data_IF_065561129207
#
_entry.id   IF_065561129207
#
_cell.length_a   1.000
_cell.length_b   1.000
_cell.length_c   1.000
_cell.angle_alpha   90.00
_cell.angle_beta   90.00
_cell.angle_gamma   90.00
#
_symmetry.space_group_name_H-M   'P 1'
#
loop_
_entity.id
_entity.type
_entity.pdbx_description
1 polymer ?
#
# COMPACT_ATOMS: atom_id res chain seq x y z
N UNK A 1 -6.00 -21.84 6.58
CA UNK A 1 -4.74 -21.07 5.87
C UNK A 1 -3.62 -21.49 6.20
N UNK A 2 -2.42 -21.46 5.19
CA UNK A 2 -1.12 -22.34 5.03
C UNK A 2 -0.22 -21.22 5.43
N UNK A 3 0.45 -21.57 6.47
CA UNK A 3 1.77 -21.08 6.42
C UNK A 3 3.01 -21.49 6.48
N UNK A 4 3.86 -20.61 5.67
CA UNK A 4 5.23 -20.37 5.44
C UNK A 4 6.70 -19.98 5.49
N UNK A 5 7.78 -20.47 5.51
CA UNK A 5 9.04 -19.64 5.59
C UNK A 5 9.51 -20.41 4.49
N UNK A 6 9.66 -19.37 3.11
CA UNK A 6 10.16 -19.37 2.20
C UNK A 6 11.63 -18.24 2.03
N UNK A 7 12.42 -19.15 0.95
CA UNK A 7 13.89 -18.54 0.90
C UNK A 7 14.04 -19.03 -0.67
N UNK A 8 14.38 -18.04 -1.35
CA UNK A 8 14.69 -18.16 -2.33
C UNK A 8 16.03 -18.64 -2.58
N UNK A 9 16.31 -19.52 -3.71
CA UNK A 9 17.84 -20.31 -4.04
C UNK A 9 18.66 -19.64 -4.90
N UNK A 10 18.00 -18.67 -5.31
CA UNK A 10 19.01 -17.57 -6.09
C UNK A 10 19.88 -16.78 -5.32
N UNK A 11 21.13 -16.67 -5.01
CA UNK A 11 22.35 -16.02 -4.67
C UNK A 11 22.09 -14.44 -4.82
N UNK A 12 21.99 -14.11 -5.80
CA UNK A 12 21.92 -12.62 -6.33
C UNK A 12 20.82 -12.45 -5.98
N UNK A 13 19.34 -12.75 -6.08
CA UNK A 13 18.49 -12.65 -5.00
C UNK A 13 18.73 -11.81 -3.51
N UNK A 14 19.47 -13.28 -2.73
CA UNK A 14 19.54 -13.51 -1.34
C UNK A 14 20.17 -12.12 -1.26
N UNK A 15 21.08 -12.12 -1.79
CA UNK A 15 22.15 -10.77 -1.74
C UNK A 15 21.59 -9.27 -1.41
N UNK A 16 20.58 -9.11 -2.37
CA UNK A 16 19.50 -7.61 -2.96
C UNK A 16 18.38 -7.64 -1.77
N UNK A 17 17.89 -8.56 -1.22
CA UNK A 17 16.52 -9.01 -0.40
C UNK A 17 16.83 -8.27 0.92
N UNK A 18 15.59 -7.99 0.64
CA UNK A 18 15.28 -7.37 2.70
C UNK A 18 15.13 -8.76 3.44
N UNK A 19 14.29 -9.95 3.21
CA UNK A 19 13.85 -11.20 4.21
C UNK A 19 14.95 -12.60 3.05
N UNK A 20 13.98 -13.68 3.19
CA UNK A 20 14.38 -14.30 2.02
C UNK A 20 14.34 -14.71 0.67
N UNK A 21 13.60 -12.89 0.18
CA UNK A 21 14.00 -12.76 -1.39
C UNK A 21 12.67 -13.65 -2.42
N UNK A 22 11.29 -14.55 -0.91
CA UNK A 22 10.50 -14.66 -1.87
C UNK A 22 9.88 -14.23 -2.59
N UNK A 23 9.12 -12.92 -2.60
CA UNK A 23 8.69 -12.51 -3.67
C UNK A 23 9.56 -12.56 -4.67
N UNK A 24 10.47 -11.90 -4.88
CA UNK A 24 11.24 -11.86 -6.37
C UNK A 24 11.65 -13.01 -7.01
N UNK A 25 11.86 -14.48 -5.95
CA UNK A 25 11.74 -16.00 -6.30
C UNK A 25 10.47 -16.13 -7.19
N UNK A 26 9.38 -15.84 -6.88
CA UNK A 26 7.98 -15.71 -7.00
C UNK A 26 8.15 -15.11 -8.56
N UNK A 27 8.25 -13.98 -8.88
CA UNK A 27 8.19 -12.98 -9.86
C UNK A 27 9.05 -13.62 -10.90
N UNK A 28 10.42 -14.17 -10.40
CA UNK A 28 11.59 -14.79 -11.54
C UNK A 28 10.88 -15.82 -11.74
N UNK A 29 10.10 -17.08 -11.29
CA UNK A 29 9.44 -18.03 -11.63
C UNK A 29 8.59 -17.82 -12.55
N UNK A 30 8.04 -17.00 -12.36
CA UNK A 30 6.37 -16.63 -13.15
C UNK A 30 6.53 -16.20 -14.61
N UNK A 31 8.09 -15.00 -14.82
CA UNK A 31 8.60 -14.55 -15.67
C UNK A 31 9.41 -15.79 -16.90
N UNK A 32 10.39 -16.53 -16.00
CA UNK A 32 10.86 -17.23 -16.77
C UNK A 32 10.10 -18.42 -17.35
N UNK A 33 9.01 -19.23 -17.12
CA UNK A 33 8.19 -19.93 -16.86
C UNK A 33 7.43 -19.36 -18.45
N UNK A 34 7.34 -17.75 -18.29
CA UNK A 34 6.36 -17.29 -19.44
C UNK A 34 4.41 -17.50 -18.78
N UNK A 35 4.68 -17.13 -17.61
CA UNK A 35 3.25 -17.47 -16.88
C UNK A 35 2.47 -15.81 -17.05
N UNK A 36 3.21 -14.77 -16.93
CA UNK A 36 3.02 -13.70 -16.91
C UNK A 36 3.80 -12.66 -18.28
N UNK A 37 3.20 -11.66 -18.96
CA UNK A 37 3.81 -10.80 -19.91
C UNK A 37 4.65 -10.34 -18.89
N UNK A 38 4.87 -9.59 -17.55
CA UNK A 38 5.33 -8.37 -17.22
C UNK A 38 5.26 -8.62 -15.27
N UNK A 39 6.09 -8.23 -14.38
CA UNK A 39 6.18 -8.22 -13.11
C UNK A 39 6.17 -6.29 -12.90
N UNK A 40 4.72 -6.07 -12.44
CA UNK A 40 4.92 -4.70 -11.65
C UNK A 40 5.27 -4.66 -10.16
N UNK A 41 6.38 -4.00 -10.20
CA UNK A 41 6.98 -3.41 -8.66
C UNK A 41 7.76 -2.24 -8.62
N UNK A 42 8.16 -2.27 -7.62
CA UNK A 42 9.11 -0.25 -7.37
C UNK A 42 10.47 -0.54 -7.94
N UNK A 43 10.99 0.40 -8.22
CA UNK A 43 12.59 0.10 -8.49
C UNK A 43 13.12 1.14 -7.35
N UNK A 44 13.91 1.21 -6.63
CA UNK A 44 15.21 2.46 -6.30
C UNK A 44 14.97 3.54 -7.03
N UNK A 45 14.51 4.38 -7.05
CA UNK A 45 15.05 6.07 -7.44
C UNK A 45 16.98 6.41 -7.40
N UNK A 46 16.80 7.56 -6.88
CA UNK A 46 18.08 8.49 -7.27
C UNK A 46 18.47 7.96 -5.76
N UNK A 47 17.78 7.49 -4.74
CA UNK A 47 18.06 7.09 -3.26
C UNK A 47 16.93 6.56 -2.80
N UNK A 48 17.26 6.01 -1.48
CA UNK A 48 16.11 5.18 -1.04
C UNK A 48 15.03 5.48 -0.65
N UNK A 49 14.83 6.93 -0.87
CA UNK A 49 12.97 7.66 -0.55
C UNK A 49 12.14 7.31 -2.06
N UNK A 50 12.97 7.01 -3.02
CA UNK A 50 12.22 7.44 -4.09
C UNK A 50 11.79 5.92 -4.30
N UNK A 51 10.75 5.62 -4.60
CA UNK A 51 10.50 3.91 -5.58
C UNK A 51 9.54 4.85 -6.68
N UNK A 52 10.06 4.36 -8.19
CA UNK A 52 9.56 3.65 -9.01
C UNK A 52 8.77 3.12 -9.16
N UNK A 53 7.81 3.31 -10.08
CA UNK A 53 6.97 2.11 -10.31
C UNK A 53 7.90 1.22 -11.65
N UNK A 54 7.73 0.28 -12.09
CA UNK A 54 8.79 -0.74 -12.91
C UNK A 54 7.89 -1.57 -13.05
N UNK A 55 7.91 -1.43 -14.21
CA UNK A 55 7.12 -3.08 -15.07
C UNK A 55 8.28 -3.56 -16.07
N UNK A 56 8.66 -4.71 -14.85
CA UNK A 56 9.66 -6.05 -15.69
C UNK A 56 9.76 -6.89 -16.78
N UNK A 57 10.01 -6.70 -17.52
CA UNK A 57 9.86 -8.05 -18.55
C UNK A 57 11.12 -8.93 -18.64
N UNK A 58 11.77 -8.79 -17.95
CA UNK A 58 13.26 -9.77 -18.02
C UNK A 58 13.38 -10.26 -17.05
N UNK A 59 13.48 -11.01 -16.38
CA UNK A 59 13.97 -11.97 -15.34
C UNK A 59 15.17 -11.54 -14.78
N UNK A 60 15.89 -11.44 -15.22
CA UNK A 60 17.57 -10.96 -14.87
C UNK A 60 17.13 -9.67 -14.35
N UNK A 61 16.30 -8.66 -14.91
CA UNK A 61 16.00 -7.18 -14.14
C UNK A 61 15.51 -6.87 -12.60
N UNK A 62 15.05 -8.31 -12.29
CA UNK A 62 14.23 -8.45 -11.16
C UNK A 62 14.58 -7.75 -10.37
N UNK A 63 16.24 -8.34 -9.76
CA UNK A 63 17.08 -8.10 -8.88
C UNK A 63 16.51 -6.31 -8.52
N UNK A 64 16.53 -5.24 -9.52
CA UNK A 64 16.41 -3.89 -9.15
C UNK A 64 15.33 -3.44 -8.34
N UNK A 65 14.58 -4.82 -8.41
CA UNK A 65 13.27 -4.42 -7.75
C UNK A 65 13.63 -5.05 -6.27
N UNK A 66 14.53 -5.49 -5.83
CA UNK A 66 14.41 -5.96 -4.20
C UNK A 66 14.87 -5.02 -3.39
N UNK A 67 14.30 -5.46 -2.19
CA UNK A 67 14.75 -4.68 -1.19
C UNK A 67 13.06 -4.08 -0.82
N UNK A 68 13.10 -2.92 0.43
CA UNK A 68 12.09 -2.45 0.87
C UNK A 68 12.41 -0.71 0.54
N UNK A 69 11.10 -0.25 -0.17
CA UNK A 69 11.27 1.17 -0.22
C UNK A 69 9.82 1.86 0.94
N UNK A 70 9.93 1.89 2.19
CA UNK A 70 8.81 2.61 3.00
C UNK A 70 8.33 4.18 2.80
N UNK A 71 8.73 4.70 1.92
CA UNK A 71 9.20 5.97 1.34
C UNK A 71 8.14 6.37 0.07
N UNK A 72 8.03 5.42 -0.65
CA UNK A 72 6.88 5.53 -1.53
C UNK A 72 5.74 4.38 -1.73
N UNK A 73 4.52 5.16 -2.13
CA UNK A 73 3.30 5.04 -2.44
C UNK A 73 2.88 4.19 -4.05
N UNK A 74 2.46 2.96 -4.14
CA UNK A 74 3.02 2.47 -5.54
C UNK A 74 1.58 2.42 -6.26
N UNK A 75 -0.05 2.64 -6.08
CA UNK A 75 -0.70 3.04 -6.70
C UNK A 75 -1.24 2.26 -7.78
N UNK A 76 -0.54 0.83 -7.53
CA UNK A 76 -0.42 0.07 -8.85
C UNK A 76 -2.17 -0.32 -9.05
N UNK A 77 -3.15 -0.50 -8.28
CA UNK A 77 -4.53 -0.93 -8.89
C UNK A 77 -5.23 0.53 -10.29
N UNK A 78 -4.45 1.74 -9.88
CA UNK A 78 -4.93 2.64 -10.93
C UNK A 78 -4.10 2.30 -12.23
N UNK A 79 -3.04 2.62 -12.20
CA UNK A 79 -2.05 1.89 -13.27
C UNK A 79 -2.76 0.83 -14.18
N UNK A 80 -3.11 -0.21 -13.69
CA UNK A 80 -3.34 -1.39 -14.20
C UNK A 80 -4.75 -1.27 -14.81
N UNK A 81 -5.69 -0.65 -13.98
CA UNK A 81 -6.81 -0.31 -14.79
C UNK A 81 -6.51 0.33 -15.96
N UNK A 82 -5.89 1.64 -15.89
CA UNK A 82 -5.69 2.33 -16.98
C UNK A 82 -5.17 2.31 -18.14
N UNK A 83 -3.92 1.58 -17.60
CA UNK A 83 -2.65 1.32 -18.63
C UNK A 83 -2.01 -0.72 -19.03
N UNK A 84 -2.92 -1.45 -18.26
CA UNK A 84 -2.37 -2.47 -18.26
C UNK A 84 -3.22 -3.69 -18.08
N UNK A 85 -4.10 -3.12 -18.25
CA UNK A 85 -5.59 -4.22 -17.72
C UNK A 85 -5.66 -5.41 -18.68
N UNK A 86 -4.91 -5.11 -19.78
CA UNK A 86 -5.15 -6.36 -20.87
C UNK A 86 -3.83 -7.44 -20.95
N UNK A 87 -2.90 -6.68 -20.04
CA UNK A 87 -1.74 -8.04 -19.87
C UNK A 87 -1.83 -8.73 -18.19
N UNK A 88 -1.62 -10.03 -19.00
CA UNK A 88 -1.07 -10.91 -17.60
C UNK A 88 0.15 -10.59 -16.86
N UNK A 89 -0.14 -9.93 -15.82
CA UNK A 89 0.93 -9.69 -14.79
C UNK A 89 0.95 -10.28 -13.52
N UNK A 90 2.20 -10.20 -12.99
CA UNK A 90 1.86 -10.36 -11.63
C UNK A 90 2.76 -9.10 -11.03
N UNK A 91 2.19 -8.69 -9.49
CA UNK A 91 2.28 -7.26 -8.90
C UNK A 91 2.31 -7.37 -7.42
N UNK A 92 3.67 -6.60 -7.14
CA UNK A 92 3.94 -6.64 -5.60
C UNK A 92 2.85 -5.93 -4.95
N UNK A 93 2.02 -5.77 -3.79
CA UNK A 93 0.97 -5.06 -3.72
C UNK A 93 1.20 -4.43 -2.02
N UNK A 94 0.97 -3.66 -1.76
CA UNK A 94 1.15 -2.74 -0.06
C UNK A 94 -1.01 -3.25 0.31
N UNK A 95 -1.35 -3.21 1.11
CA UNK A 95 -2.62 -3.92 1.48
C UNK A 95 -3.70 -2.94 0.54
N UNK A 96 -3.29 -1.36 0.77
CA UNK A 96 -3.84 -0.47 0.12
C UNK A 96 -4.18 -0.11 -1.10
N UNK A 97 -3.25 -0.87 -2.04
CA UNK A 97 -3.19 -1.48 -3.31
C UNK A 97 -3.80 -2.85 -3.35
N UNK A 98 -4.00 -3.52 -2.78
CA UNK A 98 -4.38 -5.14 -2.34
C UNK A 98 -6.28 -4.50 -2.58
N UNK A 99 -6.46 -3.66 -2.13
CA UNK A 99 -7.91 -3.23 -1.37
C UNK A 99 -8.44 -2.73 -2.64
N UNK A 100 -7.42 -1.69 -3.27
CA UNK A 100 -7.91 -1.30 -4.51
C UNK A 100 -8.45 -2.04 -5.89
N UNK A 101 -7.38 -2.79 -5.93
CA UNK A 101 -7.46 -4.12 -7.04
C UNK A 101 -8.72 -4.75 -6.93
N UNK A 102 -9.19 -5.26 -5.47
CA UNK A 102 -10.12 -5.72 -5.29
C UNK A 102 -11.71 -4.98 -5.57
N UNK A 103 -11.52 -3.47 -5.28
CA UNK A 103 -12.41 -2.68 -5.43
C UNK A 103 -13.04 -2.29 -7.14
N UNK A 104 -11.64 -2.29 -7.94
CA UNK A 104 -11.51 -2.38 -9.44
C UNK A 104 -12.07 -3.52 -10.31
N UNK A 105 -12.03 -4.89 -9.33
CA UNK A 105 -12.20 -6.16 -9.91
C UNK A 105 -13.83 -6.16 -10.03
N UNK A 106 -14.64 -6.13 -9.16
CA UNK A 106 -16.13 -5.42 -8.96
C UNK A 106 -16.66 -4.96 -9.43
N UNK A 107 -15.94 -3.85 -10.06
CA UNK A 107 -16.41 -2.62 -10.87
C UNK A 107 -15.78 -3.20 -12.81
N UNK A 108 -15.33 -4.66 -12.60
CA UNK A 108 -15.11 -4.96 -14.59
C UNK A 108 -13.64 -4.34 -14.51
N UNK A 109 -13.23 -3.23 -13.84
CA UNK A 109 -11.95 -2.36 -14.47
C UNK A 109 -10.56 -3.21 -14.51
N UNK A 110 -10.29 -4.31 -13.49
CA UNK A 110 -9.32 -5.24 -13.33
C UNK A 110 -10.12 -6.52 -13.49
N UNK A 111 -9.52 -7.45 -14.69
CA UNK A 111 -9.58 -8.99 -14.44
C UNK A 111 -8.85 -9.87 -13.80
N UNK A 112 -9.33 -10.31 -12.63
CA UNK A 112 -8.55 -10.70 -11.59
C UNK A 112 -7.62 -12.39 -12.17
N UNK A 113 -7.92 -12.35 -12.98
CA UNK A 113 -7.63 -13.92 -13.70
C UNK A 113 -6.13 -13.59 -14.44
N UNK A 114 -5.65 -12.33 -14.49
CA UNK A 114 -4.79 -12.33 -15.59
C UNK A 114 -3.82 -11.61 -14.37
N UNK A 115 -3.69 -11.71 -13.50
CA UNK A 115 -3.30 -10.83 -11.98
C UNK A 115 -2.59 -12.07 -11.59
N UNK A 116 -1.20 -12.07 -10.87
CA UNK A 116 -0.85 -12.74 -9.45
C UNK A 116 -0.21 -11.65 -8.94
N UNK A 117 -1.21 -11.85 -7.45
CA UNK A 117 -1.17 -10.98 -6.65
C UNK A 117 -0.23 -11.11 -5.63
N UNK A 118 1.15 -10.76 -5.36
CA UNK A 118 1.96 -11.05 -4.05
C UNK A 118 2.24 -9.76 -3.20
N UNK A 119 1.72 -9.74 -2.31
CA UNK A 119 1.09 -8.85 -0.83
C UNK A 119 2.12 -8.50 -0.07
N UNK A 120 2.71 -7.55 0.63
CA UNK A 120 3.62 -7.19 1.33
C UNK A 120 2.78 -6.71 2.81
N UNK A 121 3.23 -7.05 3.80
CA UNK A 121 2.81 -6.69 5.55
C UNK A 121 3.36 -5.25 5.58
N UNK A 122 2.43 -4.21 5.95
CA UNK A 122 2.57 -3.07 6.08
C UNK A 122 2.96 -2.42 6.99
N UNK A 123 3.37 -1.71 7.79
CA UNK A 123 3.30 -0.83 9.30
C UNK A 123 2.78 0.64 8.27
N UNK A 124 2.94 1.20 7.73
CA UNK A 124 2.47 2.33 6.61
C UNK A 124 3.56 2.84 6.20
N UNK A 125 3.56 3.81 5.19
CA UNK A 125 4.53 4.73 4.67
C UNK A 125 5.16 6.23 5.17
N UNK A 126 6.45 6.32 5.16
CA UNK A 126 6.41 7.93 5.58
C UNK A 126 6.71 8.71 4.21
N UNK A 127 6.14 9.91 4.20
CA UNK A 127 6.71 11.17 2.79
C UNK A 127 8.46 11.45 2.58
N UNK A 128 8.77 10.75 1.17
CA UNK A 128 10.06 11.32 1.05
C UNK A 128 10.72 12.44 1.82
N UNK A 129 9.91 13.91 1.90
CA UNK A 129 10.85 14.94 1.98
C UNK A 129 10.65 14.93 3.75
N UNK A 130 9.55 14.32 4.46
CA UNK A 130 9.19 13.97 5.69
C UNK A 130 10.31 12.90 6.03
N UNK A 131 10.99 11.94 5.71
CA UNK A 131 12.17 10.99 5.83
C UNK A 131 13.31 11.66 5.91
N UNK A 132 13.36 12.19 4.11
CA UNK A 132 15.03 13.01 4.84
C UNK A 132 15.15 13.98 5.85
N UNK A 133 14.28 15.03 6.36
CA UNK A 133 14.28 15.94 7.58
C UNK A 133 14.47 14.75 8.69
N UNK A 134 13.37 13.72 8.71
CA UNK A 134 13.76 12.90 9.86
C UNK A 134 15.30 12.39 9.93
N UNK A 135 15.82 12.19 8.68
CA UNK A 135 17.03 11.57 8.80
C UNK A 135 18.25 12.24 9.04
N UNK A 136 18.28 13.93 9.10
CA UNK A 136 18.78 14.59 9.42
C UNK A 136 18.77 15.15 10.72
N UNK A 137 17.67 15.20 11.29
CA UNK A 137 17.06 15.84 12.63
C UNK A 137 17.31 14.83 13.91
N UNK A 138 17.18 13.43 12.94
CA UNK A 138 17.05 12.31 14.35
C UNK A 138 18.36 11.40 14.20
N UNK A 139 18.35 11.73 13.20
CA UNK A 139 19.76 10.34 12.83
C UNK A 139 21.22 11.78 12.58
N UNK A 140 21.32 12.47 12.56
CA UNK A 140 22.64 13.56 12.82
C UNK A 140 23.45 12.91 11.63
N UNK A 141 22.33 12.83 10.50
CA UNK A 141 23.81 12.29 8.96
C UNK A 141 22.82 12.71 7.87
N UNK A 142 23.43 12.57 6.94
CA UNK A 142 23.40 13.51 5.69
C UNK A 142 22.10 11.98 5.15
N UNK A 143 21.27 12.40 4.48
CA UNK A 143 20.41 11.98 4.05
C UNK A 143 21.05 10.81 2.74
N UNK A 144 21.28 11.67 2.12
CA UNK A 144 22.05 10.81 0.50
C UNK A 144 23.11 9.77 0.99
N UNK A 145 23.60 9.59 2.68
CA UNK A 145 24.05 8.19 2.90
C UNK A 145 23.42 6.95 3.41
N UNK A 146 22.34 7.60 3.07
CA UNK A 146 21.56 6.40 3.29
C UNK A 146 21.43 5.38 2.42
N UNK A 147 21.99 3.91 2.20
CA UNK A 147 21.95 2.88 0.96
C UNK A 147 20.51 2.08 1.49
N UNK A 148 20.01 2.10 2.90
CA UNK A 148 19.48 0.95 2.60
C UNK A 148 18.24 0.84 4.18
N UNK A 149 17.13 0.75 4.20
CA UNK A 149 16.26 1.58 5.24
C UNK A 149 15.34 0.16 5.75
N UNK A 150 15.16 0.21 6.60
CA UNK A 150 14.20 -1.40 7.41
C UNK A 150 13.22 -0.47 8.52
N UNK A 151 12.10 -1.01 8.40
CA UNK A 151 11.18 -1.00 9.76
C UNK A 151 11.13 -2.78 10.35
N UNK A 152 11.73 -2.73 11.57
CA UNK A 152 11.47 -3.51 12.35
C UNK A 152 11.57 -3.53 14.02
N UNK A 153 10.78 -4.52 14.68
CA UNK A 153 10.69 -4.13 15.92
C UNK A 153 10.25 -2.77 16.19
N UNK A 154 9.40 -2.02 15.69
CA UNK A 154 8.81 -0.49 16.02
C UNK A 154 9.77 0.27 16.10
N UNK A 155 10.94 0.14 15.17
CA UNK A 155 12.15 0.81 15.06
C UNK A 155 12.49 1.52 13.34
N UNK A 156 12.93 2.60 12.93
CA UNK A 156 13.20 2.98 11.71
C UNK A 156 14.59 2.72 11.72
N UNK A 157 15.27 2.08 10.64
CA UNK A 157 16.45 1.62 11.08
C UNK A 157 16.91 2.11 9.35
N UNK A 158 18.00 2.70 9.89
CA UNK A 158 19.30 3.02 8.26
C UNK A 158 20.44 2.55 8.63
N UNK A 159 20.79 1.90 7.11
CA UNK A 159 22.49 1.54 6.86
C UNK A 159 22.94 2.48 6.10
N UNK A 160 24.47 3.29 6.64
CA UNK A 160 24.90 4.14 6.00
C UNK A 160 25.80 3.91 5.16
N UNK A 161 26.95 4.40 4.03
CA UNK A 161 27.76 4.03 2.86
C UNK A 161 28.79 3.55 3.88
N UNK A 162 29.52 3.76 4.89
CA UNK A 162 29.68 3.46 6.03
C UNK A 162 29.76 1.98 6.78
N UNK A 163 28.89 1.35 6.49
CA UNK A 163 28.27 -0.17 7.21
C UNK A 163 27.70 0.20 8.67
N UNK A 164 28.00 1.76 8.97
CA UNK A 164 27.14 1.96 10.71
C UNK A 164 25.73 2.07 10.43
N UNK A 165 25.11 0.78 11.28
CA UNK A 165 23.53 1.20 11.62
C UNK A 165 23.20 2.32 12.67
N UNK A 166 21.79 2.46 11.97
CA UNK A 166 20.91 3.90 13.25
C UNK A 166 19.77 3.30 13.25
N UNK A 167 19.14 3.50 14.56
CA UNK A 167 17.77 3.60 14.86
C UNK A 167 17.39 4.58 16.09
N UNK A 168 15.68 4.82 15.18
CA UNK A 168 15.07 5.74 15.65
C UNK A 168 13.74 5.49 15.97
N UNK A 169 12.95 5.20 16.91
CA UNK A 169 11.83 4.90 17.71
C UNK A 169 10.87 5.22 16.45
N UNK A 170 10.01 4.65 16.45
CA UNK A 170 8.78 5.05 15.20
C UNK A 170 8.09 5.70 15.72
N UNK A 171 7.55 5.58 17.50
CA UNK A 171 6.31 6.58 18.37
C UNK A 171 7.10 7.84 18.36
N UNK A 172 8.53 8.05 18.53
CA UNK A 172 9.21 9.69 18.70
C UNK A 172 9.25 9.97 17.22
N UNK A 173 8.77 9.30 16.14
CA UNK A 173 8.82 10.22 15.24
C UNK A 173 7.54 10.61 15.07
N UNK A 174 6.51 9.47 14.82
CA UNK A 174 5.30 10.19 15.01
C UNK A 174 4.58 11.32 15.56
N UNK A 175 4.94 11.11 17.19
CA UNK A 175 5.00 12.77 17.86
C UNK A 175 5.42 13.97 17.58
N UNK A 176 6.25 14.32 17.11
CA UNK A 176 7.01 15.09 16.34
C UNK A 176 6.86 15.21 15.27
N UNK A 177 5.88 14.68 14.71
CA UNK A 177 5.27 15.21 13.35
C UNK A 177 6.15 14.78 11.76
N UNK A 178 7.57 13.77 12.25
CA UNK A 178 8.42 13.20 11.06
C UNK A 178 7.73 11.70 10.72
N UNK A 179 6.71 11.03 11.59
CA UNK A 179 6.64 9.74 11.36
C UNK A 179 5.46 9.16 9.96
N UNK A 180 4.98 8.10 10.19
CA UNK A 180 4.02 7.29 8.61
C UNK A 180 3.21 8.51 8.39
N UNK A 181 2.98 8.77 7.13
CA UNK A 181 1.40 9.36 6.46
C UNK A 181 0.19 9.05 7.29
N UNK A 182 -0.26 10.26 7.43
CA UNK A 182 -1.93 10.18 8.43
C UNK A 182 -2.18 9.21 8.09
N UNK A 183 -2.88 8.89 6.85
CA UNK A 183 -4.01 7.75 6.76
C UNK A 183 -3.18 6.40 6.93
N UNK A 184 -2.06 6.11 6.63
CA UNK A 184 -1.50 4.83 7.33
C UNK A 184 -1.20 4.30 8.63
N UNK A 185 -1.20 5.26 9.94
CA UNK A 185 -1.59 5.69 11.11
C UNK A 185 -2.89 4.73 11.41
N UNK A 186 -3.86 4.65 10.48
CA UNK A 186 -5.18 4.52 10.56
C UNK A 186 -5.58 3.28 10.06
N UNK A 187 -5.23 2.36 8.98
CA UNK A 187 -5.28 1.29 8.11
C UNK A 187 -5.37 0.51 9.15
N UNK A 188 -5.71 -0.50 9.02
CA UNK A 188 -6.29 -1.79 9.89
C UNK A 188 -6.07 -2.52 9.20
N UNK A 189 -6.14 -2.87 7.16
CA UNK A 189 -5.44 -4.02 6.92
C UNK A 189 -4.06 -4.30 7.25
N UNK A 190 -3.46 -4.80 7.53
CA UNK A 190 -1.43 -5.05 7.91
C UNK A 190 -0.80 -6.20 7.10
N UNK A 191 -1.93 -7.56 7.33
CA UNK A 191 -1.33 -8.45 6.28
C UNK A 191 -2.56 -8.71 5.26
N UNK A 192 -2.04 -8.21 3.75
CA UNK A 192 -2.69 -8.29 2.34
C UNK A 192 -3.30 -9.71 2.04
N UNK A 193 -4.44 -10.26 3.03
CA UNK A 193 -4.47 -11.35 3.04
C UNK A 193 -5.30 -11.95 1.79
N UNK A 194 -6.16 -10.58 0.91
CA UNK A 194 -6.74 -10.83 -0.51
C UNK A 194 -6.15 -10.99 -1.49
N UNK A 195 -4.85 -11.10 -0.72
CA UNK A 195 -3.69 -11.28 -2.47
C UNK A 195 -3.63 -12.45 -2.44
N UNK A 196 -3.15 -13.08 -3.56
CA UNK A 196 -2.73 -14.60 -3.88
C UNK A 196 -1.62 -15.24 -2.68
N UNK A 197 -0.55 -14.34 -2.25
CA UNK A 197 0.43 -14.51 -1.48
C UNK A 197 0.41 -13.36 -0.56
N UNK A 198 0.60 -13.77 0.59
CA UNK A 198 0.99 -12.56 1.88
C UNK A 198 2.09 -12.60 2.09
N UNK A 199 2.98 -11.93 2.37
CA UNK A 199 4.49 -11.72 2.52
C UNK A 199 5.07 -10.80 3.75
N UNK A 200 6.16 -11.19 3.83
CA UNK A 200 6.73 -10.09 4.68
C UNK A 200 7.80 -11.00 5.96
N UNK A 201 8.26 -9.60 6.84
CA UNK A 201 9.01 -10.23 7.87
C UNK A 201 8.84 -9.95 9.38
N UNK A 202 7.33 -9.96 9.24
CA UNK A 202 6.74 -10.38 10.78
C UNK A 202 6.35 -12.14 11.07
N UNK A 203 7.34 -12.17 12.32
CA UNK A 203 7.31 -12.95 12.52
C UNK A 203 8.50 -14.18 11.52
N UNK A 204 9.50 -13.65 10.94
CA UNK A 204 10.44 -14.32 10.28
C UNK A 204 11.76 -14.51 10.65
N UNK A 205 11.98 -15.78 10.11
CA UNK A 205 13.62 -15.52 10.84
C UNK A 205 14.25 -15.37 10.05
N UNK A 206 15.43 -14.81 9.97
CA UNK A 206 16.66 -14.45 9.56
C UNK A 206 16.94 -14.98 8.03
N UNK A 207 17.02 -14.30 6.93
CA UNK A 207 17.01 -14.66 5.66
C UNK A 207 16.33 -15.77 5.32
N UNK A 208 14.62 -16.15 5.52
CA UNK A 208 13.39 -16.29 5.38
C UNK A 208 12.61 -15.19 4.97
N UNK A 209 11.46 -15.43 4.19
CA UNK A 209 10.46 -14.07 4.16
C UNK A 209 9.34 -14.95 4.91
N UNK A 210 7.86 -14.47 5.66
CA UNK A 210 6.92 -15.36 6.10
C UNK A 210 6.16 -15.07 5.23
N UNK A 211 5.50 -16.16 4.50
CA UNK A 211 4.23 -16.61 3.61
C UNK A 211 3.11 -17.28 4.05
N UNK A 212 2.02 -16.24 4.02
CA UNK A 212 0.70 -16.92 4.11
C UNK A 212 0.41 -17.09 2.67
N UNK A 213 -0.83 -18.27 2.45
CA UNK A 213 -1.04 -18.48 1.36
C UNK A 213 -2.90 -17.62 1.73
N UNK A 214 -3.00 -16.85 0.44
CA UNK A 214 -4.59 -16.26 0.48
C UNK A 214 -5.47 -16.91 -0.40
N UNK A 215 -4.65 -17.63 -1.46
CA UNK A 215 -6.00 -18.01 -2.48
C UNK A 215 -5.11 -19.39 -3.16
N UNK A 216 -6.11 -20.05 -3.99
CA UNK A 216 -6.13 -21.59 -4.27
C UNK A 216 -4.67 -21.62 -5.81
N UNK A 217 -4.77 -20.03 -6.57
CA UNK A 217 -4.01 -19.54 -7.37
C UNK A 217 -2.50 -19.40 -6.46
N UNK A 218 -2.14 -18.83 -5.44
CA UNK A 218 -1.12 -18.76 -4.80
C UNK A 218 -0.31 -19.82 -4.08
N UNK A 219 -1.35 -20.80 -3.36
CA UNK A 219 -0.91 -22.06 -2.87
C UNK A 219 0.12 -23.10 -4.13
N UNK A 220 -0.71 -22.80 -5.40
CA UNK A 220 0.03 -23.19 -6.82
C UNK A 220 1.22 -22.82 -6.86
N UNK A 221 1.40 -21.25 -7.12
CA UNK A 221 2.55 -20.91 -7.75
C UNK A 221 3.49 -21.14 -6.43
N UNK A 222 3.31 -21.15 -5.29
CA UNK A 222 4.32 -21.68 -4.25
C UNK A 222 4.49 -23.16 -4.19
N UNK A 223 3.57 -24.28 -4.86
CA UNK A 223 4.18 -25.53 -5.46
C UNK A 223 4.89 -25.80 -6.35
N UNK A 224 4.45 -24.85 -7.39
CA UNK A 224 5.34 -25.21 -8.89
C UNK A 224 6.67 -24.80 -8.60
N UNK A 225 6.86 -23.29 -7.69
CA UNK A 225 8.22 -22.31 -7.72
C UNK A 225 8.74 -23.27 -6.63
N UNK A 226 8.47 -24.24 -5.68
CA UNK A 226 9.35 -25.20 -4.96
C UNK A 226 9.58 -26.41 -5.67
N UNK A 227 8.73 -26.74 -6.88
CA UNK A 227 9.12 -28.27 -7.15
C UNK A 227 10.27 -27.71 -8.27
N UNK A 228 10.06 -26.56 -8.73
CA UNK A 228 11.20 -26.21 -10.01
C UNK A 228 12.53 -25.50 -9.13
N UNK A 229 12.60 -25.71 -8.45
CA UNK A 229 13.86 -25.42 -7.53
C UNK A 229 13.97 -23.58 -7.23
N UNK A 230 13.02 -22.66 -7.80
CA UNK A 230 13.21 -21.26 -7.40
C UNK A 230 13.13 -20.79 -5.70
N UNK A 231 12.05 -22.00 -4.94
CA UNK A 231 12.59 -21.55 -3.44
C UNK A 231 12.62 -22.95 -2.55
N UNK A 232 13.51 -22.43 -1.66
CA UNK A 232 13.05 -23.62 -0.35
C UNK A 232 11.91 -22.77 0.04
N UNK A 233 11.35 -23.90 1.36
CA UNK A 233 10.11 -23.79 1.93
C UNK A 233 10.41 -24.89 3.23
N UNK A 234 9.93 -24.34 4.00
CA UNK A 234 9.82 -24.64 5.85
C UNK A 234 8.74 -24.17 6.16
N UNK A 235 8.09 -25.53 7.38
CA UNK A 235 7.05 -24.62 8.19
C UNK A 235 7.56 -23.57 9.11
N UNK A 236 6.87 -22.94 9.93
CA UNK A 236 7.14 -21.62 10.97
C UNK A 236 6.91 -22.39 11.99
N UNK A 237 8.04 -21.84 12.88
CA UNK A 237 7.90 -22.45 14.00
C UNK A 237 6.47 -22.03 15.23
N UNK A 238 6.07 -22.31 16.16
CA UNK A 238 4.73 -21.88 16.63
C UNK A 238 4.84 -20.74 17.17
N UNK A 239 6.42 -20.52 17.22
CA UNK A 239 7.20 -19.30 18.56
C UNK A 239 6.71 -18.08 17.57
N UNK A 240 7.07 -18.25 15.80
CA UNK A 240 7.24 -17.26 15.15
C UNK A 240 5.77 -16.95 14.13
N UNK A 241 4.65 -18.08 14.13
CA UNK A 241 3.05 -17.77 14.10
C UNK A 241 2.61 -16.63 15.58
N UNK A 242 3.08 -16.96 17.11
CA UNK A 242 2.60 -16.14 17.48
C UNK A 242 3.24 -14.56 17.92
N UNK A 243 4.36 -14.79 17.07
CA UNK A 243 5.36 -13.16 17.06
C UNK A 243 4.40 -12.63 16.17
N UNK A 244 3.73 -13.11 15.19
CA UNK A 244 3.43 -12.53 13.90
C UNK A 244 2.01 -12.33 14.08
N UNK A 245 1.20 -12.66 14.75
CA UNK A 245 -0.11 -12.22 15.20
C UNK A 245 -0.31 -11.28 16.38
N UNK A 246 1.19 -11.33 17.14
CA UNK A 246 0.88 -10.22 18.38
C UNK A 246 1.48 -8.96 17.91
N UNK A 247 2.20 -8.86 16.62
CA UNK A 247 2.80 -7.82 15.87
C UNK A 247 1.50 -7.36 15.09
N UNK A 248 0.92 -7.69 14.25
CA UNK A 248 -0.52 -7.43 13.63
C UNK A 248 -1.61 -6.77 14.36
N UNK A 249 -1.88 -7.67 15.37
CA UNK A 249 -2.62 -7.38 16.59
C UNK A 249 -2.79 -5.76 17.41
N UNK A 250 -0.95 -5.61 17.58
CA UNK A 250 -0.66 -4.41 17.78
C UNK A 250 -0.87 -2.79 16.69
N UNK A 251 -0.37 -4.00 15.78
CA UNK A 251 -0.68 -2.70 14.83
C UNK A 251 -2.44 -2.15 14.69
N UNK A 252 -2.89 -3.34 14.65
CA UNK A 252 -4.40 -2.93 14.24
C UNK A 252 -4.55 -2.32 15.26
N UNK A 253 -4.70 -2.40 16.88
CA UNK A 253 -4.91 -1.44 18.11
C UNK A 253 -3.86 -0.24 17.67
N UNK A 254 -3.04 -0.28 17.25
CA UNK A 254 -2.46 1.13 16.87
C UNK A 254 -3.54 1.83 15.68
N UNK A 255 -3.91 1.36 14.84
CA UNK A 255 -4.50 1.63 13.83
C UNK A 255 -6.40 2.04 14.44
N UNK A 256 -6.62 1.40 15.25
CA UNK A 256 -8.17 2.11 16.21
C UNK A 256 -7.87 3.41 17.29
N UNK A 257 -6.85 3.62 17.83
CA UNK A 257 -6.32 4.23 18.41
C UNK A 257 -6.26 5.63 17.53
N UNK A 258 -5.63 5.53 16.10
CA UNK A 258 -5.67 6.90 15.55
C UNK A 258 -6.80 7.03 14.76
N UNK A 259 -7.76 5.75 14.46
CA UNK A 259 -8.62 6.39 13.84
C UNK A 259 -9.61 6.95 14.68
N UNK A 260 -9.48 6.61 16.02
CA UNK A 260 -10.61 7.62 17.42
C UNK A 260 -9.74 8.81 17.19
N UNK A 261 -8.82 9.08 17.37
CA UNK A 261 -8.18 10.24 17.82
C UNK A 261 -8.27 11.56 16.74
N UNK A 262 -7.84 10.82 14.96
CA UNK A 262 -8.02 11.88 13.81
C UNK A 262 -9.82 12.19 13.40
N UNK A 263 -10.10 10.89 14.10
CA UNK A 263 -11.62 11.19 12.82
C UNK A 263 -12.88 11.42 14.14
N UNK A 264 -12.42 11.45 15.69
CA UNK A 264 -13.74 11.29 16.22
C UNK A 264 -12.95 12.68 17.19
N UNK A 265 -11.66 12.81 17.73
CA UNK A 265 -11.19 13.69 18.55
C UNK A 265 -10.81 15.08 17.69
N UNK A 266 -10.47 14.82 16.39
CA UNK A 266 -9.40 15.96 15.61
C UNK A 266 -10.06 15.72 14.38
N UNK A 267 -11.43 15.73 14.07
CA UNK A 267 -11.95 15.27 13.00
C UNK A 267 -12.52 16.94 12.75
N UNK A 268 -12.24 17.68 11.25
CA UNK A 268 -13.00 18.57 10.76
C UNK A 268 -14.39 18.96 11.41
N UNK A 269 -14.64 19.46 12.04
CA UNK A 269 -16.14 19.63 12.48
C UNK A 269 -16.67 20.38 11.32
N UNK A 270 -18.06 19.49 11.22
CA UNK A 270 -19.28 20.27 9.88
C UNK A 270 -19.25 21.79 10.02
N UNK A 271 -19.48 21.84 11.09
CA UNK A 271 -19.67 23.51 11.25
C UNK A 271 -18.54 24.67 10.60
N UNK A 272 -17.09 23.98 10.35
CA UNK A 272 -16.08 24.60 9.63
C UNK A 272 -16.17 24.05 8.12
N UNK A 273 -16.79 23.21 7.49
CA UNK A 273 -16.95 22.87 6.49
C UNK A 273 -16.57 23.88 5.28
N UNK A 274 -16.98 25.03 5.56
CA UNK A 274 -16.70 26.12 4.30
C UNK A 274 -15.50 26.61 4.67
N UNK A 275 -14.52 26.35 5.54
CA UNK A 275 -13.21 26.34 5.72
C UNK A 275 -12.66 26.00 4.92
N UNK A 276 -13.00 24.45 4.79
CA UNK A 276 -12.28 23.90 4.08
C UNK A 276 -12.77 23.99 2.58
N UNK A 277 -13.55 23.31 2.44
CA UNK A 277 -14.32 23.19 1.49
C UNK A 277 -14.06 24.48 0.45
N UNK A 278 -13.67 25.71 0.80
CA UNK A 278 -14.04 26.96 0.28
C UNK A 278 -12.67 27.26 -0.12
N UNK A 279 -11.48 26.10 -0.09
CA UNK A 279 -10.41 26.39 -0.18
C UNK A 279 -9.91 25.88 -1.49
N UNK A 280 -10.89 25.08 -2.13
CA UNK A 280 -10.82 24.05 -3.14
C UNK A 280 -10.95 24.76 -4.22
N UNK A 281 -9.72 24.58 -5.09
CA UNK A 281 -9.48 25.13 -6.32
C UNK A 281 -9.70 24.64 -7.78
N UNK A 282 -10.29 23.40 -7.33
CA UNK A 282 -11.10 22.65 -8.67
C UNK A 282 -9.79 22.23 -9.62
N UNK A 283 -8.65 21.73 -8.69
CA UNK A 283 -7.50 21.29 -9.91
C UNK A 283 -7.93 19.72 -10.01
N UNK A 284 -8.90 19.18 -9.71
CA UNK A 284 -8.83 17.41 -9.36
C UNK A 284 -8.19 16.96 -9.61
N UNK A 285 -6.90 16.95 -8.78
CA UNK A 285 -5.67 15.95 -8.42
C UNK A 285 -6.28 15.18 -7.83
N UNK A 286 -7.17 15.03 -6.72
CA UNK A 286 -7.25 14.45 -5.41
C UNK A 286 -8.63 12.57 -5.94
N UNK A 287 -8.79 13.31 -7.77
CA UNK A 287 -9.76 12.43 -8.44
C UNK A 287 -8.70 11.79 -9.26
N UNK A 288 -8.07 12.59 -10.05
CA UNK A 288 -7.11 11.58 -11.07
C UNK A 288 -6.55 10.84 -10.28
N UNK A 289 -5.81 11.22 -9.07
CA UNK A 289 -4.63 10.17 -8.26
C UNK A 289 -5.64 8.87 -7.58
N UNK A 290 -6.89 8.82 -7.51
CA UNK A 290 -7.64 8.44 -6.66
C UNK A 290 -7.46 6.92 -7.43
N UNK A 291 -6.85 5.64 -6.66
CA UNK A 291 -6.71 4.06 -7.58
C UNK A 291 -8.39 3.65 -7.47
N UNK A 292 -9.70 4.40 -6.96
CA UNK A 292 -10.88 3.85 -6.99
C UNK A 292 -11.56 4.69 -7.96
N UNK A 293 -11.01 5.43 -8.74
CA UNK A 293 -12.24 6.90 -9.59
C UNK A 293 -11.43 6.39 -10.99
N UNK A 294 -12.40 5.56 -12.22
CA UNK A 294 -11.91 4.70 -13.10
C UNK A 294 -13.51 5.40 -14.07
N UNK A 295 -14.36 6.44 -13.77
CA UNK A 295 -15.26 5.96 -14.32
C UNK A 295 -14.97 6.94 -16.02
N UNK A 296 -15.51 6.79 -17.00
CA UNK A 296 -15.34 7.23 -18.60
C UNK A 296 -15.57 8.54 -18.64
N UNK A 297 -17.13 9.01 -18.17
CA UNK A 297 -17.90 9.91 -18.10
C UNK A 297 -17.92 10.41 -16.35
N UNK A 298 -17.51 11.38 -16.00
CA UNK A 298 -17.38 12.02 -14.80
C UNK A 298 -18.25 13.39 -14.20
N UNK A 299 -18.99 12.52 -13.73
CA UNK A 299 -20.09 13.84 -13.31
C UNK A 299 -19.52 15.25 -12.86
N UNK A 300 -18.11 15.08 -12.17
CA UNK A 300 -17.69 16.28 -12.26
C UNK A 300 -16.98 16.72 -13.40
N UNK A 301 -17.32 16.62 -14.68
CA UNK A 301 -16.86 17.12 -15.62
C UNK A 301 -17.67 17.77 -17.00
N UNK A 302 -19.30 17.41 -16.34
CA UNK A 302 -20.70 17.49 -16.94
C UNK A 302 -20.61 18.94 -17.17
N UNK A 303 -21.11 19.18 -17.98
CA UNK A 303 -21.75 20.66 -18.59
C UNK A 303 -22.73 21.31 -17.86
N UNK A 304 -22.96 20.39 -16.44
CA UNK A 304 -24.35 21.72 -15.66
C UNK A 304 -23.90 21.72 -13.75
N UNK A 305 -22.30 21.15 -14.09
CA UNK A 305 -21.35 22.19 -13.01
C UNK A 305 -20.39 23.35 -13.47
N UNK A 306 -20.21 24.36 -12.67
CA UNK A 306 -19.80 25.27 -13.13
C UNK A 306 -18.49 25.30 -13.67
N UNK A 307 -18.48 25.98 -14.59
CA UNK A 307 -16.76 25.52 -15.32
C UNK A 307 -16.69 26.79 -15.04
N UNK A 308 -15.03 27.26 -14.12
CA UNK A 308 -14.06 28.02 -13.74
C UNK A 308 -14.68 28.97 -12.51
N UNK A 309 -16.49 28.49 -11.99
CA UNK A 309 -15.94 29.02 -10.63
C UNK A 309 -15.08 28.76 -9.49
N UNK A 310 -14.38 29.15 -8.44
CA UNK A 310 -13.60 28.99 -7.82
C UNK A 310 -13.60 30.06 -6.66
N UNK A 311 -14.44 29.30 -4.84
CA UNK A 311 -14.03 27.80 -4.85
C UNK A 311 -15.47 26.96 -5.49
N UNK A 312 -15.48 25.84 -6.07
CA UNK A 312 -16.76 25.47 -6.75
C UNK A 312 -17.72 25.55 -5.50
N UNK A 313 -18.74 25.42 -5.73
CA UNK A 313 -20.32 25.28 -4.84
C UNK A 313 -19.70 23.31 -3.82
N UNK A 314 -19.41 23.74 -2.44
CA UNK A 314 -18.93 22.48 -2.24
C UNK A 314 -20.06 20.92 -2.39
N UNK A 315 -21.30 21.47 -2.25
CA UNK A 315 -22.12 20.36 -2.42
C UNK A 315 -21.82 19.65 -4.19
N UNK A 316 -21.77 20.64 -5.29
CA UNK A 316 -21.64 19.78 -6.62
C UNK A 316 -20.51 19.22 -7.05
N UNK A 317 -19.49 19.94 -6.13
CA UNK A 317 -18.09 19.31 -6.31
C UNK A 317 -17.91 18.00 -4.91
N UNK A 318 -17.60 18.83 -3.81
CA UNK A 318 -16.93 17.27 -2.73
C UNK A 318 -18.26 16.66 -2.38
N UNK A 319 -19.44 17.34 -2.01
CA UNK A 319 -20.73 16.77 -2.21
C UNK A 319 -20.73 15.36 -3.08
N UNK A 320 -20.29 15.40 -4.73
CA UNK A 320 -20.92 14.36 -5.47
C UNK A 320 -19.61 13.28 -4.85
N UNK A 321 -18.29 13.72 -4.76
CA UNK A 321 -17.01 13.48 -4.44
C UNK A 321 -16.93 12.06 -3.34
N UNK A 322 -17.36 12.54 -2.25
CA UNK A 322 -17.64 12.05 -0.71
C UNK A 322 -19.21 10.85 -1.09
N UNK A 323 -20.46 11.71 -1.72
CA UNK A 323 -21.03 9.90 -2.02
C UNK A 323 -20.86 9.15 -2.92
N UNK A 324 -19.83 9.30 -3.83
CA UNK A 324 -19.13 7.99 -4.37
C UNK A 324 -17.89 7.28 -3.35
N UNK A 325 -17.22 8.19 -2.54
CA UNK A 325 -15.82 7.80 -1.71
C UNK A 325 -16.68 7.31 -0.64
N UNK A 326 -17.80 7.38 0.37
CA UNK A 326 -18.36 6.60 0.95
C UNK A 326 -18.87 5.46 1.20
N UNK A 327 -19.39 5.00 -0.29
CA UNK A 327 -19.14 3.84 0.04
C UNK A 327 -17.62 2.51 -0.50
N UNK A 328 -16.92 3.34 -0.97
CA UNK A 328 -15.77 2.79 -1.73
C UNK A 328 -14.44 2.76 -1.18
N UNK A 329 -14.57 4.30 -0.31
CA UNK A 329 -12.70 4.70 0.13
C UNK A 329 -12.03 3.46 1.03
N UNK A 330 -10.80 3.03 0.24
CA UNK A 330 -9.67 2.42 0.72
C UNK A 330 -8.85 3.27 1.87
N UNK A 331 -9.08 4.74 2.32
CA UNK A 331 -7.81 5.08 2.92
C UNK A 331 -6.65 4.94 2.74
N UNK A 332 -6.29 5.04 1.36
CA UNK A 332 -5.39 5.05 0.68
C UNK A 332 -4.44 6.43 0.57
N UNK A 333 -4.94 7.18 0.67
CA UNK A 333 -4.21 8.40 1.34
C UNK A 333 -3.91 10.09 0.16
N UNK A 334 -3.97 8.79 -0.90
CA UNK A 334 -3.07 9.76 -2.08
C UNK A 334 -4.32 10.91 -2.57
N UNK A 335 -5.63 11.11 -2.31
CA UNK A 335 -5.94 12.49 -2.50
C UNK A 335 -5.88 13.37 -1.66
N UNK A 336 -5.75 13.39 -0.48
CA UNK A 336 -4.92 13.98 0.63
C UNK A 336 -3.43 14.71 0.45
N UNK A 337 -2.67 13.54 0.12
CA UNK A 337 -1.46 14.06 -0.10
C UNK A 337 -1.23 15.24 -1.47
N UNK A 338 -1.72 14.71 -2.54
CA UNK A 338 -1.40 15.57 -3.85
C UNK A 338 -2.37 17.12 -3.73
N UNK A 339 -3.21 17.13 -2.52
CA UNK A 339 -4.31 18.12 -2.68
C UNK A 339 -3.14 19.59 -2.24
N UNK A 340 -3.25 20.48 -3.46
CA UNK A 340 -2.22 21.96 -3.11
C UNK A 340 -3.03 22.82 -1.91
N UNK A 341 -3.93 22.54 -1.43
CA UNK A 341 -4.67 23.34 -0.60
C UNK A 341 -5.01 22.57 0.73
N UNK A 342 -4.26 21.32 0.87
CA UNK A 342 -4.19 20.84 2.08
C UNK A 342 -5.57 20.41 2.76
N UNK A 343 -6.55 20.18 1.96
CA UNK A 343 -8.02 19.76 2.35
C UNK A 343 -7.41 17.81 3.14
N UNK A 344 -8.27 17.73 3.82
CA UNK A 344 -8.23 16.70 4.71
C UNK A 344 -8.82 15.49 4.41
N UNK A 345 -9.42 15.36 2.88
CA UNK A 345 -9.72 14.66 1.93
C UNK A 345 -9.86 13.12 2.76
N UNK A 346 -8.51 12.41 2.88
CA UNK A 346 -8.66 10.65 3.25
C UNK A 346 -9.22 11.00 4.71
N UNK A 347 -8.94 11.56 5.43
CA UNK A 347 -10.15 11.79 7.00
C UNK A 347 -11.42 12.09 6.75
N UNK A 348 -12.06 12.52 5.86
CA UNK A 348 -13.55 13.07 5.20
C UNK A 348 -13.97 11.94 4.80
N UNK A 349 -12.87 11.13 3.75
CA UNK A 349 -13.57 9.85 3.31
C UNK A 349 -14.07 9.10 4.38
N UNK A 350 -12.38 8.45 4.72
CA UNK A 350 -12.67 7.49 5.85
C UNK A 350 -13.55 7.44 6.94
N UNK A 351 -13.57 8.72 7.88
CA UNK A 351 -15.12 8.45 8.56
C UNK A 351 -16.05 8.44 7.81
N UNK A 352 -16.44 8.99 6.46
CA UNK A 352 -18.14 8.44 5.72
C UNK A 352 -17.90 6.76 5.72
N UNK A 353 -16.80 6.44 5.43
CA UNK A 353 -16.57 5.23 4.73
C UNK A 353 -17.15 4.26 6.57
N UNK A 354 -16.41 4.60 7.47
CA UNK A 354 -16.40 3.72 8.72
C UNK A 354 -18.32 4.28 9.51
N UNK A 355 -18.65 5.20 8.93
CA UNK A 355 -20.22 5.13 9.19
C UNK A 355 -21.13 4.13 8.54
N UNK A 356 -20.77 3.90 7.16
CA UNK A 356 -21.20 3.09 6.37
C UNK A 356 -20.97 1.90 6.60
N UNK A 357 -20.05 1.35 7.18
CA UNK A 357 -19.67 -0.23 7.87
C UNK A 357 -20.28 -0.67 9.34
N UNK A 358 -20.19 0.48 10.04
CA UNK A 358 -21.14 0.61 11.39
C UNK A 358 -22.22 0.11 11.27
N UNK A 359 -22.90 0.40 9.99
CA UNK A 359 -24.72 0.52 9.77
C UNK A 359 -24.81 -1.07 8.73
N UNK A 360 -23.26 -1.36 7.86
CA UNK A 360 -24.09 -2.28 6.95
C UNK A 360 -22.75 -3.65 7.05
N UNK A 361 -22.00 -3.21 8.02
CA UNK A 361 -20.98 -4.52 8.28
C UNK A 361 -19.83 -4.29 6.48
N UNK A 362 -20.12 -3.31 5.38
CA UNK A 362 -19.93 -3.29 4.63
C UNK A 362 -17.97 -2.52 4.50
N UNK A 363 -16.93 -3.87 4.19
CA UNK A 363 -15.39 -3.36 4.13
C UNK A 363 -14.98 -3.31 2.81
N UNK A 364 -14.48 -1.88 1.93
CA UNK A 364 -13.63 -1.88 0.96
C UNK A 364 -12.57 -2.73 0.60
N UNK A 365 -12.40 -2.83 -0.71
CA UNK A 365 -11.66 -3.97 -0.84
C UNK A 365 -11.31 -5.01 -0.12
N UNK A 366 -12.05 -5.11 1.00
CA UNK A 366 -12.43 -6.70 1.50
C UNK A 366 -13.37 -7.65 1.28
N UNK A 367 -14.79 -7.09 0.86
CA UNK A 367 -15.60 -7.55 1.19
C UNK A 367 -15.96 -8.03 -0.88
N UNK A 368 -15.98 -9.38 -1.52
CA UNK A 368 -16.31 -9.40 -2.67
C UNK A 368 -17.37 -9.20 -3.29
N UNK A 369 -18.57 -8.56 -2.40
CA UNK A 369 -19.82 -7.83 -2.91
C UNK A 369 -19.78 -6.37 -3.36
N UNK A 370 -20.78 -5.58 -4.53
CA UNK A 370 -21.13 -4.48 -4.51
C UNK A 370 -21.56 -3.89 -3.35
N UNK A 371 -20.83 -2.93 -2.98
CA UNK A 371 -21.89 -2.26 -1.85
C UNK A 371 -23.12 -1.87 -1.89
N UNK A 372 -24.09 -2.21 -1.03
CA UNK A 372 -25.30 -1.74 -1.26
C UNK A 372 -26.37 -1.21 -1.59
N UNK A 373 -26.10 0.19 -1.62
CA UNK A 373 -26.47 1.11 -3.09
C UNK A 373 -26.37 0.56 -4.16
N UNK A 374 -25.49 0.03 -5.10
CA UNK A 374 -24.70 -0.63 -6.04
C UNK A 374 -25.28 -1.84 -6.36
N UNK A 375 -25.95 -2.68 -5.50
CA UNK A 375 -26.62 -3.66 -5.61
C UNK A 375 -28.46 -3.67 -7.20
#
# INVERSE_FOLDING_TARGET
>A
MSYYLVQSTDEDILKHAECGGAVTAFFKYLLDKKLVEGVLALKKGEDVYDGLPYLVNDSKELVETCGSLHCAPTMFGNMISKHLKDMNLAVSVKPCDAMAIVELEKRHQIDKDKLYTIGLNCGGTVPPQTAKKMIELFYDVDPEDVIKEEIDKGKFIIELKDGSEKSVKIDELEEEGYGRRTNCQRCELKVPRNSDLACGNWGTEKGWTFVEVGSEKGEELLKNAQKEGYINVKAPSEKALEIRGKIEKSMINLGKKFQKEQLDEKYPEPEKWDEYWSRCIKCYGCRDVCPICFCKECALGEDYLDKGTIPPDPIMFQGIRLSHMSFSCINCGQCEDVCPVEIPLAKIYHRAQLKIRETTGFVPGIDDSMPFLYK
#
